data_IF_513265783830
#
_entry.id   IF_513265783830
#
_cell.length_a   1.000
_cell.length_b   1.000
_cell.length_c   1.000
_cell.angle_alpha   90.00
_cell.angle_beta   90.00
_cell.angle_gamma   90.00
#
_symmetry.space_group_name_H-M   'P 1'
#
loop_
_entity.id
_entity.type
_entity.pdbx_description
1 polymer ?
#
# COMPACT_ATOMS: atom_id res chain seq x y z
N UNK A 1 -34.64 -27.61 39.33
CA UNK A 1 -33.26 -27.11 39.38
C UNK A 1 -33.01 -27.35 37.86
N UNK A 2 -32.69 -26.29 37.90
CA UNK A 2 -32.23 -26.31 36.16
C UNK A 2 -30.50 -27.31 36.35
N UNK A 3 -30.51 -28.16 35.43
CA UNK A 3 -29.54 -28.89 35.51
C UNK A 3 -27.56 -27.89 35.43
N UNK A 4 -26.93 -27.80 35.82
CA UNK A 4 -25.72 -27.42 35.38
C UNK A 4 -25.25 -26.88 34.22
N UNK A 5 -25.84 -28.08 32.97
CA UNK A 5 -25.34 -27.62 32.08
C UNK A 5 -26.68 -27.12 31.22
N UNK A 6 -27.13 -26.59 31.70
CA UNK A 6 -28.36 -25.86 31.19
C UNK A 6 -28.74 -24.01 31.90
N UNK A 7 -27.90 -24.30 32.93
CA UNK A 7 -26.98 -22.82 33.14
C UNK A 7 -25.94 -22.59 32.74
N UNK A 8 -24.83 -23.78 32.43
CA UNK A 8 -24.06 -23.01 31.55
C UNK A 8 -24.27 -22.17 29.86
N UNK A 9 -25.02 -23.01 29.35
CA UNK A 9 -25.93 -23.16 28.32
C UNK A 9 -26.35 -21.55 28.16
N UNK A 10 -27.04 -21.18 29.22
CA UNK A 10 -27.73 -20.02 29.48
C UNK A 10 -26.91 -18.86 29.35
N UNK A 11 -25.87 -19.06 30.26
CA UNK A 11 -24.83 -18.04 30.11
C UNK A 11 -23.80 -17.95 28.98
N UNK A 12 -23.70 -18.67 28.21
CA UNK A 12 -23.06 -19.02 27.18
C UNK A 12 -24.11 -17.94 25.99
N UNK A 13 -25.05 -18.39 25.84
CA UNK A 13 -26.05 -17.91 24.94
C UNK A 13 -26.26 -16.31 25.12
N UNK A 14 -26.04 -15.73 26.37
CA UNK A 14 -26.02 -14.73 27.24
C UNK A 14 -24.97 -13.54 26.62
N UNK A 15 -23.42 -14.45 27.09
CA UNK A 15 -22.16 -14.05 25.93
C UNK A 15 -22.35 -13.80 24.59
N UNK A 16 -22.74 -14.54 24.24
CA UNK A 16 -22.88 -14.59 22.84
C UNK A 16 -23.73 -13.19 22.17
N UNK A 17 -24.68 -13.21 22.95
CA UNK A 17 -25.97 -12.23 22.92
C UNK A 17 -25.17 -10.37 23.20
N UNK A 18 -24.36 -10.30 23.98
CA UNK A 18 -23.50 -9.24 24.53
C UNK A 18 -22.58 -8.95 23.33
N UNK A 19 -21.71 -9.81 23.19
CA UNK A 19 -20.76 -9.82 21.66
C UNK A 19 -21.23 -9.25 20.55
N UNK A 20 -22.60 -10.02 20.08
CA UNK A 20 -23.47 -9.43 19.23
C UNK A 20 -24.26 -8.00 19.10
N UNK A 21 -24.60 -7.60 20.22
CA UNK A 21 -24.95 -6.34 20.81
C UNK A 21 -23.83 -5.46 20.26
N UNK A 22 -22.78 -6.30 21.06
CA UNK A 22 -21.32 -4.43 21.06
C UNK A 22 -21.34 -4.73 19.87
N UNK A 23 -20.98 -5.54 19.11
CA UNK A 23 -20.21 -5.87 17.81
C UNK A 23 -21.30 -4.57 16.86
N UNK A 24 -22.41 -5.03 16.72
CA UNK A 24 -23.46 -4.02 16.09
C UNK A 24 -23.30 -2.69 16.70
N UNK A 25 -23.43 -2.75 17.95
CA UNK A 25 -23.10 -0.98 18.03
C UNK A 25 -21.84 -0.32 17.99
N UNK A 26 -20.44 -1.01 17.94
CA UNK A 26 -19.34 -0.40 17.23
C UNK A 26 -19.47 -0.60 15.49
N UNK A 27 -20.62 -0.91 14.86
CA UNK A 27 -20.87 -0.78 13.58
C UNK A 27 -21.65 0.53 13.16
N UNK A 28 -22.52 0.53 14.48
CA UNK A 28 -23.66 1.82 14.17
C UNK A 28 -22.44 2.49 14.26
N UNK A 29 -21.54 2.62 15.56
CA UNK A 29 -20.72 4.05 15.58
C UNK A 29 -20.07 4.43 14.11
N UNK A 30 -19.35 3.45 14.43
CA UNK A 30 -18.56 3.67 12.68
C UNK A 30 -19.47 4.34 11.20
N UNK A 31 -20.61 3.65 11.15
CA UNK A 31 -20.92 3.97 10.20
C UNK A 31 -21.88 5.48 10.29
N UNK A 32 -21.79 5.75 11.73
CA UNK A 32 -22.30 7.38 11.99
C UNK A 32 -21.13 8.59 11.61
N UNK A 33 -20.10 8.18 12.40
CA UNK A 33 -18.60 8.68 12.96
C UNK A 33 -17.24 8.55 11.82
N UNK A 34 -17.42 7.65 11.18
CA UNK A 34 -16.29 7.75 10.32
C UNK A 34 -16.92 8.04 8.67
N UNK A 35 -16.14 9.58 8.09
CA UNK A 35 -16.25 9.47 6.79
C UNK A 35 -15.35 8.54 5.98
N UNK A 36 -15.69 8.04 5.21
CA UNK A 36 -15.29 7.24 4.37
C UNK A 36 -15.64 7.30 2.81
N UNK A 37 -16.37 8.04 2.68
CA UNK A 37 -16.91 8.28 1.08
C UNK A 37 -16.12 8.48 -0.18
N UNK A 38 -15.22 8.77 0.66
CA UNK A 38 -13.86 9.22 -0.86
C UNK A 38 -12.51 7.88 -0.33
N UNK A 39 -12.77 7.14 0.67
CA UNK A 39 -11.41 6.20 0.77
C UNK A 39 -11.28 5.28 -0.38
N UNK A 40 -10.07 5.49 -0.74
CA UNK A 40 -9.46 4.60 -1.90
C UNK A 40 -9.07 2.87 -1.50
N UNK A 41 -8.93 2.89 -0.49
CA UNK A 41 -8.85 1.49 0.55
C UNK A 41 -10.07 0.72 1.15
N UNK A 42 -10.84 1.62 1.10
CA UNK A 42 -12.49 1.00 1.15
C UNK A 42 -12.78 0.26 -0.26
N UNK A 43 -12.26 0.88 -1.20
CA UNK A 43 -12.40 0.59 -3.15
C UNK A 43 -11.74 -0.91 -3.19
N UNK A 44 -10.57 -0.39 -2.82
CA UNK A 44 -9.61 -1.83 -2.92
C UNK A 44 -9.49 -2.89 -2.45
N UNK A 45 -10.33 -2.82 -0.90
CA UNK A 45 -10.50 -4.06 0.02
C UNK A 45 -11.79 -4.73 -0.75
N UNK A 46 -12.65 -3.69 -0.60
CA UNK A 46 -14.13 -4.78 -1.51
C UNK A 46 -13.89 -5.03 -2.55
N UNK A 47 -13.53 -4.90 -3.51
CA UNK A 47 -13.07 -4.95 -5.24
C UNK A 47 -12.14 -6.24 -4.75
N UNK A 48 -10.83 -6.11 -3.65
CA UNK A 48 -10.03 -7.86 -3.72
C UNK A 48 -11.21 -8.46 -3.06
N UNK A 49 -12.09 -8.28 -2.59
CA UNK A 49 -12.77 -9.63 -1.58
C UNK A 49 -14.02 -9.92 -2.68
N UNK A 50 -14.61 -9.01 -3.45
CA UNK A 50 -16.10 -8.83 -4.66
C UNK A 50 -15.22 -9.79 -5.37
N UNK A 51 -13.98 -9.78 -6.23
CA UNK A 51 -13.12 -10.68 -7.06
C UNK A 51 -12.97 -11.84 -6.66
N UNK A 52 -12.69 -11.91 -5.29
CA UNK A 52 -12.03 -13.41 -4.51
C UNK A 52 -13.80 -14.36 -4.40
N UNK A 53 -15.02 -13.83 -3.64
CA UNK A 53 -16.11 -14.26 -3.97
C UNK A 53 -16.51 -14.26 -5.49
N UNK A 54 -16.16 -14.32 -6.20
CA UNK A 54 -16.70 -14.34 -7.86
C UNK A 54 -16.11 -15.20 -8.34
N UNK A 55 -14.91 -16.04 -7.77
CA UNK A 55 -13.98 -16.71 -8.25
C UNK A 55 -12.72 -16.40 -9.18
N UNK A 56 -12.47 -15.03 -9.26
CA UNK A 56 -11.66 -14.39 -10.41
C UNK A 56 -9.81 -14.88 -9.99
N UNK A 57 -9.30 -15.20 -10.39
CA UNK A 57 -7.65 -15.11 -9.88
C UNK A 57 -6.99 -13.50 -10.11
N UNK A 58 -6.04 -13.84 -9.48
CA UNK A 58 -4.93 -12.60 -9.16
C UNK A 58 -3.84 -13.86 -9.20
N UNK A 59 -3.26 -13.51 -9.84
CA UNK A 59 -1.53 -14.50 -9.81
C UNK A 59 -0.37 -13.23 -9.11
N UNK A 60 -0.77 -11.95 -9.59
CA UNK A 60 0.63 -10.83 -9.71
C UNK A 60 -0.10 -9.92 -8.60
N UNK A 61 0.92 -9.67 -7.81
CA UNK A 61 0.54 -8.26 -6.46
C UNK A 61 1.53 -7.66 -6.42
N UNK A 62 1.14 -6.07 -6.09
CA UNK A 62 1.94 -4.76 -5.98
C UNK A 62 1.46 -4.85 -4.67
N UNK A 63 2.42 -4.57 -4.02
CA UNK A 63 2.49 -4.08 -2.43
C UNK A 63 3.16 -2.70 -2.29
N UNK A 64 2.92 -2.05 -1.54
CA UNK A 64 3.53 -0.52 -1.28
C UNK A 64 2.70 0.36 -0.83
N UNK A 65 3.31 1.68 -0.59
CA UNK A 65 2.85 3.15 0.03
C UNK A 65 1.96 3.32 -1.25
N UNK A 66 1.62 4.69 -1.06
CA UNK A 66 1.21 5.93 -2.27
C UNK A 66 1.89 5.85 -3.42
N UNK A 67 3.26 5.96 -3.48
CA UNK A 67 4.57 5.24 -4.70
C UNK A 67 3.76 3.89 -5.23
N UNK A 68 3.46 3.15 -4.58
CA UNK A 68 2.97 1.70 -5.30
C UNK A 68 1.80 2.04 -6.33
N UNK A 69 0.66 2.26 -5.27
CA UNK A 69 -0.90 2.25 -5.84
C UNK A 69 -1.05 3.44 -6.64
N UNK A 70 0.03 4.56 -7.24
CA UNK A 70 0.34 5.72 -8.00
C UNK A 70 0.85 5.00 -9.07
N UNK A 71 2.02 4.26 -8.85
CA UNK A 71 3.49 3.81 -9.92
C UNK A 71 3.14 2.40 -10.78
N UNK A 72 2.29 1.99 -10.21
CA UNK A 72 1.82 0.24 -11.26
C UNK A 72 0.53 -0.05 -11.33
N UNK A 73 0.35 0.52 -12.92
CA UNK A 73 -0.88 -0.34 -12.93
C UNK A 73 -1.61 -1.43 -13.44
N UNK A 74 -1.89 -2.21 -12.99
CA UNK A 74 -2.47 -3.50 -13.20
C UNK A 74 -3.24 -3.94 -14.07
N UNK A 75 -4.21 -3.17 -14.53
CA UNK A 75 -5.14 -3.55 -15.94
C UNK A 75 -4.00 -3.56 -16.53
N UNK A 76 -3.18 -2.33 -16.92
CA UNK A 76 -2.07 -1.81 -17.95
C UNK A 76 -1.35 -3.21 -18.21
N UNK A 77 -0.59 -3.37 -16.68
CA UNK A 77 0.00 -4.62 -16.78
C UNK A 77 -0.50 -6.15 -17.49
N UNK A 78 -1.70 -6.33 -16.80
CA UNK A 78 -2.41 -7.60 -17.55
C UNK A 78 -2.36 -7.66 -18.75
N UNK A 79 -3.03 -6.29 -19.30
CA UNK A 79 -2.64 -5.87 -20.87
C UNK A 79 -1.68 -6.43 -21.51
N UNK A 80 -0.30 -6.07 -21.13
CA UNK A 80 1.08 -6.66 -21.64
C UNK A 80 1.34 -7.84 -21.37
N UNK A 81 1.15 -8.77 -20.52
CA UNK A 81 2.03 -9.88 -19.91
C UNK A 81 0.81 -11.47 -19.76
N UNK A 82 -0.78 -10.66 -20.00
CA UNK A 82 -1.90 -11.70 -19.50
C UNK A 82 -1.46 -11.98 -18.31
N UNK A 83 -1.01 -11.44 -17.74
CA UNK A 83 -0.66 -12.34 -16.44
C UNK A 83 -1.98 -11.15 -15.65
N UNK A 84 -3.00 -12.03 -14.65
CA UNK A 84 -3.75 -10.95 -14.00
C UNK A 84 -3.29 -10.10 -12.50
N UNK A 85 -3.33 -9.28 -12.13
CA UNK A 85 -2.75 -8.05 -11.18
C UNK A 85 -3.72 -7.46 -10.93
N UNK A 86 -3.06 -7.13 -8.94
CA UNK A 86 -3.84 -6.51 -8.31
C UNK A 86 -2.87 -5.56 -7.42
N UNK A 87 -3.27 -4.35 -7.33
CA UNK A 87 -2.34 -3.64 -6.40
C UNK A 87 -2.91 -3.20 -5.56
N UNK A 88 -2.86 -3.41 -4.02
CA UNK A 88 -2.66 -3.36 -2.70
C UNK A 88 -2.02 -2.63 -1.64
N UNK A 89 -1.33 -1.26 -2.82
CA UNK A 89 -0.74 -0.55 -2.06
C UNK A 89 -1.93 0.60 -1.39
N UNK A 90 -1.20 1.44 -0.23
CA UNK A 90 -2.33 2.04 0.62
C UNK A 90 -1.13 3.29 0.95
N UNK A 91 -2.02 4.66 1.78
CA UNK A 91 -1.27 5.80 1.91
C UNK A 91 -0.58 5.87 2.97
N UNK A 92 0.88 5.96 2.92
CA UNK A 92 1.75 5.68 3.93
C UNK A 92 1.80 4.24 4.55
N UNK A 93 1.68 3.33 3.52
CA UNK A 93 1.89 2.25 4.38
C UNK A 93 3.08 1.34 4.25
N UNK A 94 3.59 1.02 5.67
CA UNK A 94 4.67 0.63 6.14
C UNK A 94 4.98 -1.32 5.34
N UNK A 95 5.80 -1.64 5.69
CA UNK A 95 6.14 -3.17 5.26
C UNK A 95 5.13 -4.10 6.56
N UNK A 96 5.29 -3.66 7.34
CA UNK A 96 4.36 -4.38 8.55
C UNK A 96 2.83 -4.52 7.95
N UNK A 97 2.35 -3.50 7.11
CA UNK A 97 0.92 -3.61 6.97
C UNK A 97 0.96 -4.20 5.77
N UNK A 98 2.19 -4.31 4.85
CA UNK A 98 2.25 -5.13 3.34
C UNK A 98 2.36 -6.55 3.90
N UNK A 99 3.13 -7.16 4.75
CA UNK A 99 3.00 -8.32 5.21
C UNK A 99 1.51 -8.94 5.70
N UNK A 100 0.56 -8.05 6.20
CA UNK A 100 -0.43 -8.77 6.72
C UNK A 100 -1.37 -8.98 5.22
N UNK A 101 -1.53 -7.66 4.57
CA UNK A 101 -1.67 -7.66 2.92
C UNK A 101 -1.36 -8.59 2.36
N UNK A 102 -0.49 -9.01 2.33
CA UNK A 102 0.34 -10.03 1.22
C UNK A 102 -0.18 -11.43 1.99
N UNK A 103 -0.62 -11.77 2.88
CA UNK A 103 -0.91 -13.07 3.82
C UNK A 103 -2.36 -12.91 3.47
N UNK A 104 -3.00 -11.87 3.37
CA UNK A 104 -4.88 -11.66 3.34
C UNK A 104 -4.97 -12.12 1.61
N UNK A 105 -4.16 -11.52 0.53
CA UNK A 105 -4.16 -11.81 -0.65
C UNK A 105 -4.15 -13.30 -1.07
N UNK A 106 -2.99 -13.89 -0.38
CA UNK A 106 -2.91 -15.26 -0.62
C UNK A 106 -3.23 -16.01 -0.09
N UNK A 107 -4.23 -16.14 0.82
CA UNK A 107 -5.71 -16.41 1.64
C UNK A 107 -7.11 -16.64 0.24
N UNK A 108 -6.76 -15.34 -0.52
CA UNK A 108 -7.79 -15.63 -1.34
C UNK A 108 -7.35 -15.94 -2.95
N UNK A 109 -6.51 -15.98 -3.32
CA UNK A 109 -5.78 -16.27 -4.30
C UNK A 109 -4.75 -17.00 -4.24
N UNK A 110 -4.04 -17.66 -5.38
CA UNK A 110 -3.00 -18.60 -5.64
C UNK A 110 -2.04 -17.48 -6.55
N UNK A 111 -1.18 -16.43 -5.62
CA UNK A 111 -0.26 -15.79 -5.71
C UNK A 111 1.19 -16.31 -6.78
N UNK A 112 1.01 -15.84 -7.68
CA UNK A 112 2.78 -16.50 -8.37
C UNK A 112 3.68 -15.32 -8.43
N UNK A 113 3.62 -14.22 -8.68
CA UNK A 113 4.56 -12.85 -8.64
C UNK A 113 4.05 -11.61 -7.23
N UNK A 114 5.01 -11.06 -6.53
CA UNK A 114 4.74 -9.87 -5.61
C UNK A 114 5.90 -9.28 -5.84
N UNK A 115 5.24 -7.79 -6.51
CA UNK A 115 6.35 -7.07 -6.45
C UNK A 115 6.11 -6.35 -5.13
N UNK A 116 7.32 -5.96 -4.44
CA UNK A 116 7.02 -5.24 -2.90
C UNK A 116 7.92 -3.80 -3.29
N UNK A 117 7.06 -2.66 -3.20
CA UNK A 117 7.67 -1.15 -3.34
C UNK A 117 8.79 -1.01 -1.57
N UNK A 118 9.86 -0.31 -2.56
CA UNK A 118 10.92 -0.76 -1.38
C UNK A 118 11.26 1.23 -1.47
N UNK A 119 10.25 1.83 -1.04
CA UNK A 119 10.37 2.99 -0.84
C UNK A 119 11.22 3.70 0.33
N UNK A 120 12.33 4.36 0.35
CA UNK A 120 13.62 4.69 1.41
C UNK A 120 13.04 5.30 2.27
N UNK A 121 12.02 6.12 2.13
CA UNK A 121 11.38 6.73 3.44
C UNK A 121 10.98 5.76 4.46
N UNK A 122 10.47 5.01 4.01
CA UNK A 122 9.59 4.05 5.27
C UNK A 122 10.82 2.64 5.50
N UNK A 123 11.45 2.50 4.76
CA UNK A 123 13.11 1.38 5.37
C UNK A 123 13.76 2.97 6.58
N UNK A 124 14.04 4.12 6.32
CA UNK A 124 14.35 4.99 7.55
C UNK A 124 13.79 5.43 8.41
N UNK A 125 12.30 5.20 8.41
CA UNK A 125 11.19 6.07 9.04
C UNK A 125 11.42 5.71 10.45
N UNK A 126 11.71 6.77 11.77
CA UNK A 126 12.02 5.97 13.23
C UNK A 126 10.39 5.73 13.85
N UNK A 127 10.83 4.67 14.35
CA UNK A 127 10.20 3.99 15.34
C UNK A 127 9.30 4.46 16.25
N UNK A 128 9.11 5.86 16.17
CA UNK A 128 7.92 6.44 16.72
C UNK A 128 7.19 6.75 15.87
N UNK A 129 7.17 7.11 14.58
CA UNK A 129 5.80 7.31 12.96
C UNK A 129 5.74 6.17 12.74
N UNK A 130 6.37 5.19 12.72
CA UNK A 130 5.79 3.97 11.92
C UNK A 130 3.95 3.46 12.56
N UNK A 131 3.53 3.99 14.23
CA UNK A 131 2.27 3.64 13.99
C UNK A 131 1.32 4.71 13.74
N UNK A 132 1.55 5.43 12.80
CA UNK A 132 0.91 6.24 12.02
C UNK A 132 -0.66 5.66 11.75
N UNK A 133 -1.77 6.52 12.15
CA UNK A 133 -2.91 5.79 11.92
C UNK A 133 -3.10 6.12 10.12
N UNK A 134 -3.07 6.84 9.25
CA UNK A 134 -3.01 6.39 8.00
C UNK A 134 -2.37 4.93 7.51
N UNK A 135 -1.10 4.67 8.25
CA UNK A 135 -0.51 3.64 7.67
C UNK A 135 -1.39 2.27 7.52
N UNK A 136 -2.24 2.03 8.50
CA UNK A 136 -3.28 1.19 9.08
C UNK A 136 -4.52 1.47 8.91
N UNK A 137 -5.06 2.38 8.10
CA UNK A 137 -6.63 2.66 7.66
C UNK A 137 -6.78 1.34 7.08
N UNK A 138 -6.09 0.97 5.86
CA UNK A 138 -6.62 0.37 5.41
C UNK A 138 -7.04 -1.54 5.97
N UNK A 139 -6.65 -1.37 7.06
CA UNK A 139 -7.10 -2.57 8.07
C UNK A 139 -9.02 -2.89 8.48
N UNK A 140 -9.05 -1.33 8.24
CA UNK A 140 -11.02 -1.03 9.14
C UNK A 140 -11.33 -2.26 7.73
N UNK A 141 -10.95 -2.17 6.68
CA UNK A 141 -11.64 -2.82 5.50
C UNK A 141 -11.56 -4.58 5.31
N UNK A 142 -10.56 -4.59 6.37
CA UNK A 142 -10.01 -6.44 6.24
C UNK A 142 -11.56 -7.14 6.39
N UNK A 143 -11.88 -8.15 6.07
CA UNK A 143 -12.38 -9.09 6.86
C UNK A 143 -12.30 -9.65 8.53
N UNK A 144 -12.89 -9.70 9.23
CA UNK A 144 -12.91 -10.74 10.30
C UNK A 144 -12.05 -11.97 9.76
N UNK A 145 -10.93 -11.87 10.56
CA UNK A 145 -9.89 -12.98 10.66
C UNK A 145 -9.08 -13.19 11.80
N UNK A 146 -8.41 -14.34 11.76
CA UNK A 146 -7.20 -13.99 12.45
C UNK A 146 -6.10 -13.94 12.05
N UNK A 147 -5.88 -13.41 10.70
CA UNK A 147 -4.96 -12.61 10.15
C UNK A 147 -4.63 -11.03 10.26
N UNK A 148 -6.26 -10.93 10.51
CA UNK A 148 -6.59 -9.38 10.87
C UNK A 148 -6.07 -8.88 12.67
N UNK A 149 -6.73 -10.42 13.29
CA UNK A 149 -6.35 -9.99 14.31
C UNK A 149 -4.95 -10.13 14.92
N UNK A 150 -4.19 -10.63 14.41
CA UNK A 150 -2.76 -10.92 14.59
C UNK A 150 -1.96 -9.26 14.03
N UNK A 151 -2.58 -9.08 13.17
CA UNK A 151 -2.04 -7.60 12.85
C UNK A 151 -2.38 -6.69 13.72
N UNK A 152 -3.67 -6.24 14.14
CA UNK A 152 -3.70 -5.65 14.99
C UNK A 152 -2.98 -5.40 16.60
N UNK A 153 -2.82 -6.66 16.52
CA UNK A 153 -2.40 -6.61 17.90
C UNK A 153 -0.30 -6.67 17.76
N UNK A 154 0.14 -7.18 16.66
CA UNK A 154 1.22 -7.09 16.79
C UNK A 154 1.80 -5.81 16.07
N UNK A 155 1.47 -5.15 15.11
CA UNK A 155 1.88 -3.81 14.40
C UNK A 155 0.88 -2.28 15.57
N UNK A 156 0.80 -2.34 16.61
CA UNK A 156 -0.14 -1.30 17.26
C UNK A 156 0.67 -1.06 18.90
N UNK A 157 0.78 -0.11 18.94
CA UNK A 157 1.24 0.18 20.51
C UNK A 157 -0.23 -0.14 21.18
N UNK A 158 0.10 -0.89 21.96
CA UNK A 158 -0.91 -0.41 23.33
C UNK A 158 -1.97 0.68 23.85
N UNK A 159 -1.09 1.62 23.51
CA UNK A 159 -1.74 3.37 23.57
C UNK A 159 -2.37 3.24 23.04
N UNK A 160 -2.79 2.96 21.85
CA UNK A 160 -3.46 3.20 20.46
C UNK A 160 -4.30 1.98 19.77
N UNK A 161 -4.84 1.03 20.93
CA UNK A 161 -5.18 -0.04 20.36
C UNK A 161 -6.68 0.29 20.69
N UNK A 162 -7.10 0.98 21.19
CA UNK A 162 -8.65 1.84 21.30
C UNK A 162 -9.11 2.45 19.71
N UNK A 163 -8.09 3.11 19.05
CA UNK A 163 -8.29 3.55 17.84
C UNK A 163 -8.12 2.54 16.43
N UNK A 164 -7.10 1.67 16.81
CA UNK A 164 -7.15 0.56 15.93
C UNK A 164 -8.60 -0.16 16.06
N UNK A 165 -8.82 -1.04 16.99
CA UNK A 165 -9.63 -2.10 17.27
C UNK A 165 -11.32 -0.99 17.60
N UNK A 166 -11.42 0.29 17.36
CA UNK A 166 -12.59 1.10 17.10
C UNK A 166 -12.39 2.28 16.34
N UNK A 167 -12.16 1.96 15.25
CA UNK A 167 -12.51 2.60 14.24
C UNK A 167 -13.08 4.23 14.43
N UNK A 168 -13.83 4.38 14.84
CA UNK A 168 -14.99 5.06 15.10
C UNK A 168 -14.40 6.49 16.34
N UNK A 169 -13.12 6.06 16.62
CA UNK A 169 -12.99 6.88 17.92
C UNK A 169 -11.91 7.81 17.67
N UNK A 170 -11.57 7.84 16.42
CA UNK A 170 -10.83 8.70 15.67
C UNK A 170 -11.87 9.95 15.17
N UNK A 171 -13.15 9.38 15.11
CA UNK A 171 -13.66 10.74 14.83
C UNK A 171 -14.87 10.66 16.20
N UNK A 172 -14.27 10.74 17.58
CA UNK A 172 -15.13 10.71 18.46
C UNK A 172 -15.31 11.62 18.78
N UNK A 173 -14.83 13.23 18.47
CA UNK A 173 -15.20 14.65 18.82
C UNK A 173 -16.52 14.76 18.25
N UNK A 174 -16.74 14.35 16.71
CA UNK A 174 -18.10 14.53 16.08
C UNK A 174 -19.04 13.78 16.66
N UNK A 175 -19.22 13.20 17.62
CA UNK A 175 -20.73 12.89 18.15
C UNK A 175 -21.52 13.44 18.16
N UNK A 176 -20.89 14.85 18.99
CA UNK A 176 -21.77 15.67 19.18
C UNK A 176 -22.31 17.03 17.93
N UNK A 177 -21.94 16.84 16.89
CA UNK A 177 -21.83 17.46 15.72
C UNK A 177 -23.16 16.82 15.21
N UNK A 178 -24.29 17.08 15.15
CA UNK A 178 -25.46 16.58 14.98
C UNK A 178 -25.17 17.00 13.17
N UNK A 179 -25.04 18.26 12.63
CA UNK A 179 -24.72 18.52 10.77
C UNK A 179 -23.46 17.50 10.75
N UNK A 180 -22.32 16.85 10.88
CA UNK A 180 -21.70 16.53 10.70
C UNK A 180 -21.99 15.07 10.42
N UNK A 181 -22.80 14.22 11.47
CA UNK A 181 -23.44 13.27 11.59
C UNK A 181 -24.39 12.63 10.52
N UNK A 182 -25.39 13.60 10.41
CA UNK A 182 -26.55 13.86 9.12
C UNK A 182 -25.87 13.86 7.66
N UNK A 183 -24.48 15.05 7.52
CA UNK A 183 -24.03 15.22 6.19
C UNK A 183 -22.91 13.58 6.04
N UNK A 184 -22.81 12.88 6.92
CA UNK A 184 -22.06 11.67 6.87
C UNK A 184 -22.62 10.47 6.50
N UNK A 185 -24.47 10.47 7.00
CA UNK A 185 -25.42 9.54 6.50
C UNK A 185 -25.87 10.18 5.14
N UNK A 186 -25.60 10.99 4.95
CA UNK A 186 -26.11 11.22 3.53
C UNK A 186 -25.14 11.12 2.35
N UNK A 187 -23.97 11.12 2.54
CA UNK A 187 -23.35 10.41 1.58
C UNK A 187 -23.05 8.90 1.57
N UNK A 188 -23.32 8.52 3.30
CA UNK A 188 -23.42 7.05 3.30
C UNK A 188 -24.46 5.80 2.65
N UNK A 189 -26.04 6.94 2.16
CA UNK A 189 -26.75 6.56 1.62
C UNK A 189 -26.89 6.82 0.08
N UNK A 190 -26.36 7.63 -0.31
CA UNK A 190 -25.59 7.88 -1.64
C UNK A 190 -25.50 6.23 -2.71
N UNK A 191 -26.14 6.50 -3.56
CA UNK A 191 -26.05 5.10 -4.45
C UNK A 191 -24.83 4.74 -5.13
N UNK A 192 -24.18 5.72 -5.43
CA UNK A 192 -22.79 5.60 -5.29
C UNK A 192 -21.99 4.58 -4.58
N UNK A 193 -21.95 5.38 -3.17
CA UNK A 193 -21.38 4.83 -1.59
C UNK A 193 -22.08 3.45 -1.69
N UNK A 194 -23.23 3.02 -1.64
CA UNK A 194 -23.69 1.90 -1.48
C UNK A 194 -23.12 0.88 -2.63
N UNK A 195 -22.87 0.88 -3.94
CA UNK A 195 -22.61 0.18 -5.32
C UNK A 195 -20.84 0.16 -4.72
N UNK A 196 -20.27 1.10 -4.28
CA UNK A 196 -18.92 1.13 -4.47
C UNK A 196 -18.61 1.85 -5.66
N UNK A 197 -19.43 2.88 -6.10
CA UNK A 197 -18.85 3.11 -7.49
C UNK A 197 -17.40 4.07 -7.41
N UNK A 198 -16.78 4.01 -8.62
CA UNK A 198 -15.44 4.96 -8.11
C UNK A 198 -15.32 6.22 -7.70
N UNK A 199 -14.54 6.81 -7.02
CA UNK A 199 -14.68 8.09 -6.37
C UNK A 199 -13.60 9.09 -7.13
N UNK A 200 -14.13 10.30 -7.40
CA UNK A 200 -12.87 11.20 -7.80
C UNK A 200 -12.72 12.41 -6.61
N UNK A 201 -11.44 12.35 -6.24
CA UNK A 201 -11.27 12.97 -5.00
C UNK A 201 -9.98 14.35 -6.08
N UNK A 202 -10.43 15.34 -6.15
CA UNK A 202 -10.06 16.49 -7.08
C UNK A 202 -9.85 15.57 -8.33
N UNK A 203 -8.25 15.49 -8.15
CA UNK A 203 -7.73 15.24 -10.21
C UNK A 203 -7.78 13.71 -10.24
N UNK A 204 -7.44 12.71 -8.54
CA UNK A 204 -7.44 11.60 -8.59
C UNK A 204 -9.04 10.81 -8.64
N UNK A 205 -8.57 9.55 -9.48
CA UNK A 205 -9.31 8.82 -9.57
C UNK A 205 -9.38 7.13 -9.77
N UNK A 206 -10.20 6.74 -8.66
CA UNK A 206 -10.22 5.40 -8.39
C UNK A 206 -10.00 4.24 -9.78
N UNK A 207 -9.08 4.08 -10.01
CA UNK A 207 -9.53 3.46 -11.76
C UNK A 207 -9.40 1.61 -12.03
N UNK A 208 -9.90 1.25 -10.09
CA UNK A 208 -10.05 -0.43 -10.23
C UNK A 208 -8.64 -1.07 -9.40
N UNK A 209 -8.63 -2.00 -9.64
CA UNK A 209 -7.66 -2.91 -8.78
C UNK A 209 -6.85 -2.39 -7.60
N UNK A 210 -7.20 -1.18 -7.60
CA UNK A 210 -6.21 -0.67 -6.09
C UNK A 210 -5.34 0.38 -6.74
N UNK A 211 -5.50 0.67 -7.86
CA UNK A 211 -4.69 1.87 -8.87
C UNK A 211 -5.41 2.96 -8.93
N UNK A 212 -4.90 4.23 -8.22
CA UNK A 212 -5.27 5.66 -8.55
C UNK A 212 -4.63 5.87 -9.65
N UNK A 213 -5.03 6.75 -10.51
CA UNK A 213 -5.32 7.71 -11.52
C UNK A 213 -4.95 9.00 -10.84
N UNK A 214 -4.04 9.67 -11.56
CA UNK A 214 -4.27 11.23 -11.58
C UNK A 214 -4.06 11.90 -12.74
N UNK A 215 -4.58 13.41 -13.16
CA UNK A 215 -4.55 14.21 -14.33
C UNK A 215 -3.80 15.57 -13.73
N UNK A 216 -3.27 15.14 -12.05
CA UNK A 216 -2.72 16.29 -11.44
C UNK A 216 -1.12 16.61 -12.72
N UNK A 217 -0.63 17.46 -12.63
CA UNK A 217 0.95 18.11 -13.52
C UNK A 217 1.69 18.52 -11.94
N UNK A 218 3.15 17.97 -11.92
CA UNK A 218 3.58 18.98 -10.81
C UNK A 218 3.86 20.37 -11.41
N UNK A 219 3.54 21.47 -10.60
CA UNK A 219 3.55 22.96 -10.88
C UNK A 219 5.23 23.47 -10.44
N UNK A 220 6.04 23.99 -11.60
CA UNK A 220 7.03 24.10 -11.64
C UNK A 220 7.87 24.92 -10.59
N UNK A 221 6.94 26.07 -9.95
CA UNK A 221 7.00 26.93 -8.78
C UNK A 221 6.80 26.52 -7.80
N UNK A 222 5.67 25.14 -7.28
CA UNK A 222 5.81 24.24 -6.31
C UNK A 222 7.40 23.93 -5.98
N UNK A 223 8.40 23.56 -7.05
CA UNK A 223 9.60 22.61 -6.56
C UNK A 223 10.86 23.47 -6.03
N UNK A 224 10.19 25.00 -4.98
CA UNK A 224 10.71 25.81 -4.22
C UNK A 224 10.40 25.04 -2.74
N UNK A 225 9.96 24.40 -2.50
CA UNK A 225 9.86 23.20 -1.50
C UNK A 225 10.72 22.76 -0.64
N UNK A 226 11.45 22.66 -1.50
CA UNK A 226 12.96 21.45 -1.41
C UNK A 226 14.13 21.83 -0.48
N UNK A 227 14.01 23.43 -0.72
CA UNK A 227 15.29 23.75 0.85
C UNK A 227 14.65 23.61 2.23
N UNK A 228 13.70 22.68 2.51
CA UNK A 228 13.55 22.21 3.57
C UNK A 228 13.39 20.44 3.80
N UNK A 229 13.63 20.04 2.77
CA UNK A 229 13.76 18.55 2.55
C UNK A 229 15.50 18.02 2.74
N UNK A 230 16.07 19.15 2.92
CA UNK A 230 17.98 19.13 3.03
C UNK A 230 18.25 18.32 4.14
N UNK A 231 16.94 18.32 5.11
CA UNK A 231 17.40 17.96 6.75
C UNK A 231 17.32 16.10 6.59
N UNK A 232 16.11 15.73 5.67
CA UNK A 232 15.80 14.29 5.71
C UNK A 232 16.95 13.68 5.89
N UNK A 233 18.02 13.53 5.01
CA UNK A 233 19.14 13.04 4.62
C UNK A 233 20.59 12.86 6.22
N UNK A 234 20.21 13.91 6.73
CA UNK A 234 20.82 13.89 8.05
C UNK A 234 20.14 13.12 9.47
N UNK A 235 18.71 12.88 9.30
CA UNK A 235 17.93 12.53 10.16
C UNK A 235 17.16 10.74 9.49
N UNK A 236 18.08 10.28 8.71
CA UNK A 236 18.34 9.15 7.82
C UNK A 236 19.20 8.30 8.87
N UNK A 237 18.97 8.52 10.79
CA UNK A 237 19.47 7.40 11.03
C UNK A 237 18.78 6.84 12.08
N UNK A 238 19.09 5.94 10.72
CA UNK A 238 18.17 4.50 10.40
C UNK A 238 18.40 3.78 11.38
N UNK A 239 17.30 3.00 12.38
CA UNK A 239 16.51 2.28 12.52
C UNK A 239 15.76 1.29 11.68
N UNK A 240 16.95 0.60 10.58
CA UNK A 240 16.03 -0.14 9.84
C UNK A 240 16.11 -1.61 10.52
N UNK A 241 15.94 -1.80 11.54
CA UNK A 241 15.74 -3.26 12.40
C UNK A 241 14.37 -3.51 12.00
N UNK A 242 13.19 -2.54 12.41
CA UNK A 242 11.90 -2.93 12.45
C UNK A 242 11.59 -3.19 11.07
N UNK A 243 11.72 -2.37 10.14
CA UNK A 243 11.16 -2.30 8.54
C UNK A 243 11.87 -3.62 8.05
N UNK A 244 12.93 -3.47 8.13
CA UNK A 244 13.82 -5.28 7.60
C UNK A 244 13.42 -6.37 8.48
N UNK A 245 12.98 -6.49 9.76
CA UNK A 245 12.27 -7.62 10.07
C UNK A 245 10.80 -8.04 9.73
N UNK A 246 10.05 -7.10 8.83
CA UNK A 246 8.85 -7.43 8.11
C UNK A 246 9.39 -7.65 6.81
N UNK A 247 10.38 -7.14 6.21
CA UNK A 247 10.78 -7.30 5.19
C UNK A 247 11.45 -8.57 4.68
N UNK A 248 12.09 -9.43 6.10
CA UNK A 248 12.22 -10.98 6.14
C UNK A 248 11.26 -11.35 6.23
N UNK A 249 10.09 -11.22 6.86
CA UNK A 249 8.96 -12.18 7.09
C UNK A 249 8.31 -12.40 5.78
N UNK A 250 8.06 -11.39 4.90
CA UNK A 250 7.59 -10.51 3.65
C UNK A 250 8.37 -11.94 3.03
N UNK A 251 9.81 -12.07 2.62
CA UNK A 251 10.58 -12.89 1.88
C UNK A 251 10.28 -14.22 2.13
N UNK A 252 10.58 -14.81 3.45
CA UNK A 252 10.10 -16.15 3.82
C UNK A 252 8.79 -16.35 3.49
N UNK A 253 7.87 -15.89 3.65
CA UNK A 253 6.33 -15.99 3.52
C UNK A 253 6.42 -16.63 2.31
N UNK A 254 7.08 -15.64 0.87
CA UNK A 254 7.03 -15.84 -0.29
C UNK A 254 7.60 -17.23 -0.69
N UNK A 255 8.62 -17.25 -0.09
CA UNK A 255 9.64 -18.59 -0.32
C UNK A 255 9.16 -20.13 0.20
N UNK A 256 8.55 -19.81 1.18
CA UNK A 256 7.56 -20.90 1.65
C UNK A 256 6.65 -21.02 1.03
N UNK A 257 5.93 -20.16 0.35
CA UNK A 257 4.63 -20.56 -0.73
C UNK A 257 4.93 -20.40 -2.11
N UNK A 258 6.15 -20.22 -2.25
CA UNK A 258 6.55 -20.69 -4.17
C UNK A 258 6.54 -19.43 -4.48
N UNK A 259 6.14 -18.07 -4.12
CA UNK A 259 5.76 -16.79 -4.81
C UNK A 259 7.01 -16.78 -5.09
N UNK A 260 7.19 -16.00 -6.48
CA UNK A 260 8.31 -14.70 -6.76
C UNK A 260 8.22 -13.77 -6.15
N UNK A 261 9.02 -13.13 -5.30
CA UNK A 261 9.45 -11.85 -5.18
C UNK A 261 10.07 -10.74 -6.06
N UNK A 262 10.13 -9.86 -6.30
CA UNK A 262 10.76 -8.78 -6.53
C UNK A 262 10.82 -7.66 -5.62
N UNK A 263 11.54 -7.26 -5.57
CA UNK A 263 11.59 -5.33 -4.99
C UNK A 263 11.74 -4.70 -6.23
N UNK A 264 11.22 -3.69 -6.27
CA UNK A 264 11.21 -2.60 -6.80
C UNK A 264 11.03 -0.84 -6.15
N UNK A 265 11.53 -0.01 -6.51
CA UNK A 265 11.55 1.52 -5.85
C UNK A 265 11.02 2.56 -7.35
N UNK A 266 9.81 2.43 -7.04
CA UNK A 266 9.18 4.04 -8.08
C UNK A 266 10.13 4.86 -8.40
N UNK A 267 10.16 5.79 -9.46
CA UNK A 267 11.17 6.66 -9.30
C UNK A 267 10.49 8.35 -8.92
N UNK A 268 11.19 8.80 -8.08
CA UNK A 268 11.54 10.29 -7.76
C UNK A 268 11.40 11.22 -8.77
N UNK A 269 11.19 12.56 -8.58
CA UNK A 269 11.88 13.21 -9.38
C UNK A 269 12.95 13.64 -9.39
N UNK A 270 14.43 14.07 -10.25
CA UNK A 270 15.51 13.80 -10.39
C UNK A 270 16.34 14.99 -9.61
N UNK A 271 15.55 16.40 -9.75
CA UNK A 271 15.71 17.48 -8.96
C UNK A 271 15.97 16.89 -6.84
N UNK A 272 14.64 16.61 -7.18
CA UNK A 272 14.17 16.09 -5.21
C UNK A 272 15.14 15.13 -4.99
N UNK A 273 15.75 13.90 -5.65
CA UNK A 273 16.62 13.06 -5.16
C UNK A 273 17.90 13.71 -5.11
N UNK A 274 18.44 14.83 -5.87
CA UNK A 274 19.67 15.78 -5.52
C UNK A 274 19.16 16.91 -4.32
N UNK A 275 18.18 17.52 -4.32
CA UNK A 275 17.92 18.16 -3.12
C UNK A 275 18.28 17.26 -1.75
N UNK A 276 17.07 16.32 -1.62
CA UNK A 276 17.03 15.24 -0.58
C UNK A 276 18.80 14.92 -0.22
N UNK A 277 19.65 14.62 -1.07
CA UNK A 277 21.01 14.30 -0.46
C UNK A 277 21.42 12.81 -1.79
N UNK A 278 22.72 12.57 -1.10
CA UNK A 278 23.28 10.81 -2.26
C UNK A 278 22.13 10.71 -2.31
N UNK A 279 21.35 9.67 -3.06
CA UNK A 279 20.48 8.69 -3.52
C UNK A 279 21.78 7.09 -3.33
N UNK A 280 22.46 6.95 -3.93
CA UNK A 280 23.47 5.65 -3.74
C UNK A 280 23.28 5.32 -2.56
N UNK A 281 23.47 5.83 -1.30
CA UNK A 281 23.48 4.65 -0.31
C UNK A 281 21.75 4.15 0.23
N UNK A 282 21.04 4.93 -0.16
CA UNK A 282 19.44 4.51 0.04
C UNK A 282 19.93 2.55 -1.58
N UNK A 283 19.96 3.27 -2.34
CA UNK A 283 20.05 2.15 -3.55
C UNK A 283 20.84 1.11 -2.74
N UNK A 284 22.25 0.93 -2.84
CA UNK A 284 23.25 0.03 -2.14
C UNK A 284 22.54 -0.28 -0.61
N UNK A 285 21.78 -0.07 0.40
CA UNK A 285 20.78 -0.77 0.92
C UNK A 285 19.82 -1.39 0.53
N UNK A 286 19.36 -1.72 -0.27
CA UNK A 286 17.95 -2.18 -0.85
C UNK A 286 18.39 -3.18 -1.27
N UNK A 287 20.13 -2.71 -2.27
CA UNK A 287 20.34 -3.93 -3.06
C UNK A 287 21.07 -4.80 -2.56
N UNK A 288 21.66 -4.65 -0.83
CA UNK A 288 22.58 -5.40 -0.09
C UNK A 288 21.37 -6.57 0.37
N UNK A 289 20.30 -5.72 0.56
CA UNK A 289 19.28 -6.73 0.88
C UNK A 289 18.79 -7.58 0.17
N UNK A 290 18.55 -7.36 -1.14
CA UNK A 290 18.07 -8.23 -1.79
C UNK A 290 18.85 -9.15 -2.54
N UNK A 291 20.78 -9.02 -2.40
CA UNK A 291 21.39 -9.70 -2.69
C UNK A 291 21.02 -10.77 -0.98
N UNK A 292 21.43 -10.15 -0.01
CA UNK A 292 20.80 -11.14 0.67
C UNK A 292 19.78 -12.12 1.13
N UNK A 293 19.14 -12.09 0.52
CA UNK A 293 17.81 -12.35 0.56
C UNK A 293 17.45 -13.73 -0.82
N UNK A 294 17.94 -13.14 -1.95
CA UNK A 294 18.42 -13.71 -3.22
C UNK A 294 17.04 -13.49 -4.03
N UNK A 295 16.62 -12.02 -4.02
CA UNK A 295 15.94 -11.37 -4.07
C UNK A 295 15.80 -10.73 -5.52
N UNK A 296 15.38 -10.14 -6.61
CA UNK A 296 15.28 -9.51 -7.61
C UNK A 296 15.18 -7.91 -6.79
N UNK A 297 15.93 -7.20 -7.50
CA UNK A 297 15.78 -5.69 -7.53
C UNK A 297 16.13 -4.70 -8.59
N UNK A 298 14.85 -3.97 -9.03
CA UNK A 298 14.37 -3.37 -9.77
C UNK A 298 14.29 -1.69 -9.43
N UNK A 299 15.43 -0.89 -9.48
CA UNK A 299 15.24 0.71 -8.89
C UNK A 299 15.31 1.20 -10.30
N UNK A 300 13.92 2.11 -10.57
CA UNK A 300 13.48 2.92 -11.38
C UNK A 300 14.46 4.09 -11.31
N UNK A 301 14.85 4.21 -10.04
CA UNK A 301 15.24 5.76 -10.21
C UNK A 301 16.71 5.31 -10.61
N UNK A 302 17.64 4.61 -11.48
CA UNK A 302 18.52 4.10 -11.85
C UNK A 302 18.07 3.92 -13.30
N UNK A 303 17.12 4.07 -13.64
CA UNK A 303 16.83 3.61 -15.10
C UNK A 303 17.61 5.03 -16.24
N UNK A 304 17.75 4.33 -17.39
CA UNK A 304 18.22 5.25 -18.04
C UNK A 304 17.27 6.24 -18.90
N UNK A 305 17.89 7.73 -19.12
CA UNK A 305 16.64 8.24 -19.89
C UNK A 305 16.30 7.90 -21.05
N UNK A 306 17.09 7.03 -21.74
CA UNK A 306 16.62 6.52 -23.03
C UNK A 306 15.46 5.32 -23.35
N UNK A 307 15.83 4.69 -21.92
CA UNK A 307 13.93 3.91 -21.78
C UNK A 307 12.91 4.49 -21.05
N UNK A 308 13.52 5.54 -19.86
CA UNK A 308 12.41 5.90 -18.64
C UNK A 308 13.04 7.46 -18.57
N UNK A 309 12.08 8.78 -19.37
CA UNK A 309 12.26 9.67 -19.54
C UNK A 309 11.59 10.13 -18.84
N UNK A 310 11.30 10.65 -17.50
CA UNK A 310 9.95 11.32 -17.19
C UNK A 310 10.36 13.01 -16.65
N UNK A 311 9.32 13.55 -16.68
CA UNK A 311 9.80 14.99 -16.41
C UNK A 311 8.48 15.28 -15.82
N UNK A 312 8.83 16.91 -14.68
CA UNK A 312 7.69 17.29 -14.01
C UNK A 312 6.22 17.37 -14.43
N UNK A 313 6.02 16.77 -15.66
CA UNK A 313 4.58 16.54 -16.21
C UNK A 313 4.01 14.90 -16.39
N UNK A 314 5.01 14.42 -15.55
CA UNK A 314 4.66 13.01 -15.29
C UNK A 314 4.61 12.60 -13.59
N UNK A 315 4.60 14.15 -12.70
CA UNK A 315 4.40 13.65 -11.67
C UNK A 315 3.33 14.99 -11.11
N UNK A 316 2.78 14.07 -9.94
CA UNK A 316 1.55 15.19 -9.00
C UNK A 316 2.64 15.50 -8.28
N UNK A 317 3.37 15.58 -7.46
CA UNK A 317 4.73 16.01 -6.66
C UNK A 317 5.68 15.18 -6.65
N UNK A 318 6.89 16.30 -5.98
CA UNK A 318 8.39 15.52 -5.93
C UNK A 318 8.57 14.09 -6.56
N UNK A 319 7.63 13.31 -5.88
CA UNK A 319 8.21 11.72 -5.71
C UNK A 319 6.76 10.62 -6.16
N UNK A 320 5.32 11.53 -6.61
CA UNK A 320 4.59 10.54 -7.11
C UNK A 320 4.01 11.03 -8.39
N UNK A 321 3.94 9.63 -9.04
CA UNK A 321 3.74 9.86 -10.39
C UNK A 321 2.33 10.24 -10.71
N UNK A 322 2.09 10.71 -11.96
CA UNK A 322 0.61 10.66 -12.14
C UNK A 322 0.29 9.44 -13.05
N UNK A 323 -0.48 9.85 -13.43
CA UNK A 323 -1.48 8.20 -14.56
C UNK A 323 -0.26 8.51 -15.57
N UNK A 324 0.02 9.38 -16.79
CA UNK A 324 0.94 9.50 -17.62
C UNK A 324 2.32 9.03 -16.85
N UNK A 325 3.37 9.33 -15.82
CA UNK A 325 4.34 8.17 -15.38
C UNK A 325 4.10 6.82 -15.05
N UNK A 326 3.10 6.74 -14.39
CA UNK A 326 2.44 5.71 -14.21
C UNK A 326 2.34 4.13 -15.47
N UNK A 327 1.57 5.12 -16.64
CA UNK A 327 1.89 3.92 -17.68
C UNK A 327 3.25 3.88 -18.28
N UNK A 328 3.75 5.03 -18.36
CA UNK A 328 5.79 4.63 -18.43
C UNK A 328 5.99 3.67 -18.06
N UNK A 329 5.86 3.74 -16.22
CA UNK A 329 6.75 2.95 -15.54
C UNK A 329 5.76 1.57 -15.53
N UNK A 330 4.65 1.51 -15.98
CA UNK A 330 4.33 -0.20 -15.91
C UNK A 330 4.53 -0.75 -17.45
N UNK A 331 4.90 -0.26 -18.57
CA UNK A 331 5.24 -0.63 -19.52
C UNK A 331 7.18 -0.95 -19.50
N UNK A 332 8.19 -0.29 -18.90
CA UNK A 332 9.46 -0.37 -18.71
C UNK A 332 8.93 -1.91 -17.41
N UNK A 333 8.37 -1.87 -16.42
CA UNK A 333 8.45 -2.88 -15.75
C UNK A 333 8.27 -3.81 -16.04
N UNK A 334 7.15 -4.01 -17.07
CA UNK A 334 7.24 -5.41 -18.32
C UNK A 334 8.34 -5.56 -19.06
N UNK A 335 8.63 -4.96 -19.53
CA UNK A 335 9.74 -4.81 -20.18
C UNK A 335 11.38 -5.22 -19.65
N UNK A 336 11.52 -4.55 -18.38
CA UNK A 336 12.50 -5.12 -17.60
C UNK A 336 12.54 -6.33 -16.96
N UNK A 337 11.49 -7.07 -16.47
CA UNK A 337 10.76 -8.04 -16.11
C UNK A 337 10.97 -9.50 -16.73
N UNK A 338 10.08 -8.99 -17.81
CA UNK A 338 10.65 -10.33 -19.20
C UNK A 338 11.82 -10.75 -19.58
N UNK A 339 12.92 -9.78 -19.27
CA UNK A 339 14.49 -10.24 -19.10
C UNK A 339 15.22 -11.41 -18.26
N UNK A 340 14.38 -11.51 -17.68
CA UNK A 340 15.07 -12.35 -16.86
C UNK A 340 14.45 -13.80 -16.70
N UNK A 341 13.57 -14.26 -18.09
CA UNK A 341 12.86 -15.33 -18.14
C UNK A 341 13.14 -15.27 -19.72
N UNK A 342 13.69 -14.63 -20.74
CA UNK A 342 14.17 -14.54 -21.82
C UNK A 342 15.13 -14.94 -22.56
N UNK A 343 15.44 -15.94 -23.47
CA UNK A 343 16.22 -16.25 -24.49
C UNK A 343 16.46 -15.34 -25.35
N UNK A 344 16.11 -14.70 -25.55
CA UNK A 344 16.57 -13.23 -26.44
C UNK A 344 17.92 -12.40 -25.91
N UNK A 345 18.34 -12.52 -24.68
CA UNK A 345 19.60 -12.48 -23.90
C UNK A 345 19.66 -10.59 -24.07
N UNK A 346 18.64 -9.69 -23.67
CA UNK A 346 18.49 -8.94 -23.06
C UNK A 346 19.42 -8.73 -21.59
N UNK A 347 19.64 -8.34 -21.49
CA UNK A 347 20.81 -7.58 -20.09
C UNK A 347 19.75 -6.73 -19.45
N UNK A 348 19.94 -6.94 -17.69
CA UNK A 348 19.33 -5.51 -17.23
C UNK A 348 19.79 -4.39 -17.42
N UNK A 349 21.07 -4.42 -17.66
CA UNK A 349 22.32 -3.10 -17.63
C UNK A 349 21.65 -2.42 -18.84
N UNK A 350 20.84 -3.12 -19.60
CA UNK A 350 20.13 -2.32 -21.06
C UNK A 350 19.43 -1.42 -20.45
N UNK A 351 18.98 -1.79 -19.66
CA UNK A 351 17.49 -0.51 -18.64
C UNK A 351 18.14 0.27 -17.50
N UNK A 352 19.46 -0.11 -17.06
CA UNK A 352 19.50 0.77 -15.81
C UNK A 352 20.95 0.56 -15.59
N UNK A 353 20.95 2.04 -15.20
CA UNK A 353 22.69 2.53 -14.71
C UNK A 353 22.90 1.53 -13.30
N UNK A 354 24.20 1.09 -13.10
CA UNK A 354 24.76 1.12 -12.33
C UNK A 354 24.86 1.51 -10.29
N UNK A 355 24.35 3.13 -10.71
CA UNK A 355 24.43 3.53 -9.67
C UNK A 355 24.26 5.16 -10.47
N UNK A 356 23.21 5.98 -9.00
CA UNK A 356 22.70 6.94 -9.75
C UNK A 356 23.37 8.05 -10.74
N UNK A 357 24.75 8.65 -10.11
CA UNK A 357 25.33 9.39 -10.02
C UNK A 357 25.84 9.10 -12.07
N UNK A 358 25.94 8.21 -12.25
CA UNK A 358 26.46 7.99 -13.75
C UNK A 358 25.02 8.03 -14.81
N UNK A 359 23.79 8.04 -14.16
CA UNK A 359 22.99 8.54 -15.04
C UNK A 359 22.93 10.00 -15.65
N UNK A 360 24.41 10.84 -15.87
CA UNK A 360 24.69 12.11 -15.66
C UNK A 360 25.54 11.92 -16.77
N UNK A 361 26.42 11.16 -16.90
CA UNK A 361 27.45 10.91 -17.58
C UNK A 361 26.77 10.27 -19.33
#
# INVERSE_FOLDING_TARGET
>A
MKTKKQALFGWLLMIVAVIALLCGLIRLCNYLLMDDSQSYTRLTMHELYERADAGEEIDTLFLGSSHCYRAYDPELYEELTGRTAYNLGSSSQNYDTSYYLLREAARLYDLKTVYLDMYYKFLFMDSEDRDLVQANIISDYMRPSLNKLSFLLTTTEAKNYTNRFFPFRRSWQELGDFAYVRENLAKKQAESYRKYEPVTVEEDVYAGRGFVWSDARLDAEAITWWDNFGKVADDMKLDTAYPVSYIERIVNFCREKGIRLVFVTAPSLDQYLEAVGPYDPAHDFVQQLAEQYGVEYLDFNLAKKEVLNLTADDYIDVDHLNGTGAEQLTRLLTEADDTNDDADGKSIDEYFNPCYDDRYE
#
